data_IF_308891339445
#
_entry.id   IF_308891339445
#
_cell.length_a   1.000
_cell.length_b   1.000
_cell.length_c   1.000
_cell.angle_alpha   90.00
_cell.angle_beta   90.00
_cell.angle_gamma   90.00
#
_symmetry.space_group_name_H-M   'P 1'
#
loop_
_entity.id
_entity.type
_entity.pdbx_description
1 polymer ?
#
# COMPACT_ATOMS: atom_id res chain seq x y z
N UNK A 1 -11.53 30.06 -11.64
CA UNK A 1 -11.69 28.70 -12.15
C UNK A 1 -10.66 27.93 -10.85
N UNK A 2 -11.44 27.61 -9.98
CA UNK A 2 -10.61 27.44 -8.08
C UNK A 2 -9.93 26.10 -8.52
N UNK A 3 -8.94 26.43 -7.57
CA UNK A 3 -8.03 25.66 -7.51
C UNK A 3 -7.97 23.77 -7.32
N UNK A 4 -8.03 22.93 -8.15
CA UNK A 4 -8.73 21.48 -8.05
C UNK A 4 -7.21 20.62 -7.87
N UNK A 5 -6.54 21.20 -7.12
CA UNK A 5 -5.01 20.25 -6.57
C UNK A 5 -5.47 20.04 -4.74
N UNK A 6 -6.26 18.83 -4.59
CA UNK A 6 -6.84 17.75 -3.97
C UNK A 6 -4.83 17.45 -3.36
N UNK A 7 -4.20 17.74 -2.55
CA UNK A 7 -3.40 16.65 -2.71
C UNK A 7 -3.08 15.37 -2.97
N UNK A 8 -2.89 14.71 -4.12
CA UNK A 8 -2.42 13.20 -4.61
C UNK A 8 -2.67 12.14 -3.69
N UNK A 9 -1.23 12.70 -2.52
CA UNK A 9 -1.13 11.60 -1.65
C UNK A 9 -2.06 11.17 -0.37
N UNK A 10 -3.35 11.91 -0.24
CA UNK A 10 -3.74 11.78 0.89
C UNK A 10 -4.64 10.35 1.07
N UNK A 11 -5.13 9.85 0.26
CA UNK A 11 -6.48 8.86 -0.07
C UNK A 11 -5.70 7.27 -0.11
N UNK A 12 -5.14 7.01 -0.87
CA UNK A 12 -4.49 5.53 -0.92
C UNK A 12 -3.82 5.13 0.40
N UNK A 13 -3.07 6.34 0.77
CA UNK A 13 -1.46 6.08 1.86
C UNK A 13 -2.31 6.22 2.88
N UNK A 14 -3.61 6.80 3.52
CA UNK A 14 -4.59 7.18 4.33
C UNK A 14 -5.39 5.55 4.79
N UNK A 15 -5.40 4.83 3.93
CA UNK A 15 -6.42 3.44 4.05
C UNK A 15 -4.80 2.36 4.28
N UNK A 16 -3.54 2.13 3.87
CA UNK A 16 -2.55 1.53 4.28
C UNK A 16 -2.48 1.93 5.83
N UNK A 17 -2.46 3.28 6.14
CA UNK A 17 -2.42 3.72 7.44
C UNK A 17 -2.84 3.12 8.31
N UNK A 18 -4.61 3.11 8.03
CA UNK A 18 -5.40 2.62 9.01
C UNK A 18 -5.21 0.89 9.20
N UNK A 19 -4.32 0.21 8.38
CA UNK A 19 -4.03 -1.10 8.98
C UNK A 19 -3.22 -0.80 9.79
N UNK A 20 -1.99 -0.26 9.45
CA UNK A 20 -0.81 0.00 10.85
C UNK A 20 -1.40 0.13 11.86
N UNK A 21 -2.23 1.10 11.83
CA UNK A 21 -2.89 1.93 13.16
C UNK A 21 -3.79 0.44 13.88
N UNK A 22 -4.56 -0.33 13.19
CA UNK A 22 -5.39 -1.45 13.40
C UNK A 22 -4.04 -2.30 14.28
N UNK A 23 -2.81 -2.61 13.86
CA UNK A 23 -1.55 -3.05 13.88
C UNK A 23 -0.70 -2.75 15.60
N UNK A 24 -1.37 -1.15 15.89
CA UNK A 24 -0.47 -0.53 16.56
C UNK A 24 0.88 -0.37 16.00
N UNK A 25 1.50 0.02 15.05
CA UNK A 25 2.73 -0.28 14.75
C UNK A 25 3.72 -1.11 14.99
N UNK A 26 2.83 -2.04 15.86
CA UNK A 26 3.99 -3.15 16.52
C UNK A 26 4.21 -4.62 15.46
N UNK A 27 3.34 -4.62 14.86
CA UNK A 27 3.39 -6.12 13.74
C UNK A 27 4.08 -6.06 12.48
N UNK A 28 5.39 -5.95 11.59
CA UNK A 28 6.04 -6.02 10.81
C UNK A 28 6.32 -7.18 10.10
N UNK A 29 4.86 -8.57 10.56
CA UNK A 29 5.34 -9.73 9.57
C UNK A 29 4.80 -9.46 8.24
N UNK A 30 4.85 -10.63 6.87
CA UNK A 30 4.30 -10.28 6.03
C UNK A 30 3.27 -10.34 5.42
N UNK A 31 2.17 -11.19 6.63
CA UNK A 31 0.45 -11.11 6.52
C UNK A 31 0.47 -9.87 7.06
N UNK A 32 0.50 -9.29 7.87
CA UNK A 32 0.42 -7.55 8.13
C UNK A 32 0.51 -6.68 6.80
N UNK A 33 1.69 -6.70 6.51
CA UNK A 33 2.15 -6.11 5.46
C UNK A 33 0.97 -6.24 4.04
N UNK A 34 0.70 -7.85 3.65
CA UNK A 34 0.30 -7.65 2.58
C UNK A 34 -1.41 -7.27 2.81
N UNK A 35 -1.76 -7.61 4.00
CA UNK A 35 -3.09 -6.86 4.43
C UNK A 35 -3.33 -5.15 4.50
N UNK A 36 -2.29 -4.63 4.68
CA UNK A 36 -1.93 -2.73 4.71
C UNK A 36 -2.17 -2.73 2.94
N UNK A 37 -1.08 -3.36 2.38
CA UNK A 37 -1.20 -3.74 0.64
C UNK A 37 -2.19 -3.46 0.05
N UNK A 38 -3.11 -4.63 0.45
CA UNK A 38 -4.37 -4.76 -0.01
C UNK A 38 -5.35 -3.39 0.02
N UNK A 39 -5.85 -3.31 1.74
CA UNK A 39 -6.68 -1.98 2.12
C UNK A 39 -5.60 -0.57 0.84
N UNK A 40 -4.64 -0.85 0.96
CA UNK A 40 -4.64 0.44 0.29
C UNK A 40 -4.79 0.38 -1.24
N UNK A 41 -4.90 -0.76 -1.94
CA UNK A 41 -5.11 -1.08 -3.38
C UNK A 41 -6.84 -0.93 -3.80
N UNK A 42 -7.26 -1.88 -2.84
CA UNK A 42 -8.49 -1.74 -2.50
C UNK A 42 -9.16 0.24 -2.08
N UNK A 43 -8.72 0.79 -1.47
CA UNK A 43 -8.97 2.54 -1.52
C UNK A 43 -8.33 3.27 -2.85
N UNK A 44 -7.79 3.18 -3.69
CA UNK A 44 -7.21 3.13 -4.63
C UNK A 44 -8.22 2.76 -6.07
N UNK A 45 -8.40 1.37 -5.59
CA UNK A 45 -9.60 0.83 -6.73
C UNK A 45 -10.78 1.69 -6.53
N UNK A 46 -11.51 1.86 -5.66
CA UNK A 46 -12.45 2.29 -5.15
C UNK A 46 -12.81 3.75 -5.63
N UNK A 47 -11.45 4.79 -5.56
CA UNK A 47 -11.05 6.44 -5.98
C UNK A 47 -11.58 5.72 -7.35
N UNK A 48 -10.73 5.29 -7.75
CA UNK A 48 -10.22 5.21 -9.75
C UNK A 48 -11.82 5.12 -10.35
N UNK A 49 -12.26 3.99 -9.81
CA UNK A 49 -13.40 2.89 -10.93
C UNK A 49 -14.82 3.77 -10.46
N UNK A 50 -14.76 3.87 -9.21
CA UNK A 50 -16.41 4.43 -8.94
C UNK A 50 -16.21 6.14 -9.24
N UNK A 51 -15.25 6.97 -9.32
CA UNK A 51 -15.25 8.25 -9.34
C UNK A 51 -15.12 8.62 -10.76
N UNK A 52 -13.84 8.10 -11.63
CA UNK A 52 -13.58 8.20 -13.00
C UNK A 52 -13.80 7.54 -14.14
N UNK A 53 -14.01 6.02 -14.04
CA UNK A 53 -14.69 5.10 -14.53
C UNK A 53 -16.21 4.34 -14.40
N UNK A 54 -17.09 5.15 -14.27
CA UNK A 54 -18.45 4.30 -13.46
C UNK A 54 -18.84 3.81 -14.93
N UNK A 55 -18.87 3.99 -15.76
CA UNK A 55 -19.83 3.00 -17.32
C UNK A 55 -18.96 1.93 -17.41
N UNK A 56 -17.78 1.74 -17.11
CA UNK A 56 -16.87 0.30 -17.28
C UNK A 56 -17.67 -0.97 -16.78
N UNK A 57 -17.51 -1.93 -17.68
CA UNK A 57 -18.54 -3.08 -17.48
C UNK A 57 -17.58 -3.63 -15.69
N UNK A 58 -18.76 -3.85 -15.40
CA UNK A 58 -18.30 -4.72 -13.70
C UNK A 58 -17.29 -5.80 -13.51
N UNK A 59 -17.67 -6.41 -14.39
CA UNK A 59 -16.41 -7.03 -14.83
C UNK A 59 -15.21 -7.51 -15.02
N UNK A 60 -15.02 -5.91 -15.73
CA UNK A 60 -13.46 -5.53 -16.48
C UNK A 60 -12.99 -4.99 -14.72
N UNK A 61 -14.05 -3.99 -14.19
CA UNK A 61 -13.39 -3.43 -12.81
C UNK A 61 -13.04 -4.22 -12.14
N UNK A 62 -13.73 -5.45 -12.10
CA UNK A 62 -13.10 -6.54 -10.54
C UNK A 62 -12.07 -7.28 -11.01
N UNK A 63 -11.86 -7.36 -12.16
CA UNK A 63 -10.24 -8.12 -12.55
C UNK A 63 -9.27 -6.93 -12.37
N UNK A 64 -9.35 -5.92 -12.72
CA UNK A 64 -8.43 -4.93 -12.33
C UNK A 64 -8.27 -4.67 -11.18
N UNK A 65 -9.32 -4.58 -10.11
CA UNK A 65 -9.07 -4.40 -8.92
C UNK A 65 -8.42 -5.66 -7.81
N UNK A 66 -8.55 -6.76 -8.63
CA UNK A 66 -7.43 -7.76 -8.15
C UNK A 66 -6.49 -8.22 -9.03
N UNK A 67 -6.35 -7.58 -9.65
CA UNK A 67 -4.46 -7.80 -10.45
C UNK A 67 -4.18 -6.69 -9.80
N UNK A 68 -4.64 -5.07 -9.38
CA UNK A 68 -3.97 -4.50 -8.34
C UNK A 68 -4.17 -4.52 -6.77
N UNK A 69 -4.76 -5.65 -6.69
CA UNK A 69 -4.45 -6.05 -5.19
C UNK A 69 -3.10 -7.17 -5.24
N UNK A 70 -3.06 -7.75 -5.85
CA UNK A 70 -1.93 -8.83 -6.51
C UNK A 70 -0.41 -8.29 -6.23
N UNK A 71 -0.63 -6.92 -7.60
CA UNK A 71 0.51 -6.36 -7.77
C UNK A 71 0.63 -5.56 -6.40
N UNK A 72 -0.04 -5.22 -5.43
CA UNK A 72 -0.23 -4.51 -4.07
C UNK A 72 1.00 -5.14 -3.12
N UNK A 73 0.59 -6.37 -3.45
CA UNK A 73 1.11 -7.59 -2.56
C UNK A 73 2.38 -7.85 -2.84
N UNK A 74 2.77 -8.28 -3.96
CA UNK A 74 3.88 -8.06 -4.65
C UNK A 74 5.07 -6.93 -4.13
N UNK A 75 4.69 -5.80 -4.80
CA UNK A 75 5.75 -4.91 -4.55
C UNK A 75 5.82 -3.93 -3.47
N UNK A 76 4.49 -3.63 -2.67
CA UNK A 76 4.11 -3.06 -1.62
C UNK A 76 4.88 -3.57 -0.26
N UNK A 77 4.45 -5.43 0.15
CA UNK A 77 4.41 -6.27 0.99
C UNK A 77 6.06 -6.94 0.14
N UNK A 78 5.57 -7.74 -0.39
CA UNK A 78 6.89 -8.06 -1.12
C UNK A 78 8.68 -7.06 -0.94
N UNK A 79 8.50 -5.76 -1.76
CA UNK A 79 9.36 -5.29 -1.92
C UNK A 79 10.07 -4.92 -0.60
N UNK A 80 8.84 -4.14 0.28
CA UNK A 80 9.33 -3.67 1.59
C UNK A 80 10.07 -4.48 2.63
N UNK A 81 10.24 -6.18 1.99
CA UNK A 81 10.85 -6.79 2.88
C UNK A 81 12.26 -7.10 1.97
N UNK A 82 12.22 -6.80 0.81
CA UNK A 82 13.61 -6.93 0.29
C UNK A 82 14.17 -5.57 0.36
N UNK A 83 13.57 -5.16 0.53
CA UNK A 83 14.64 -3.29 0.92
C UNK A 83 14.72 -3.11 2.56
N UNK A 84 13.97 -3.63 3.53
CA UNK A 84 14.76 -4.08 4.82
C UNK A 84 16.19 -4.58 5.12
N UNK A 85 16.20 -6.03 4.00
CA UNK A 85 17.06 -6.73 3.61
C UNK A 85 18.07 -5.41 3.17
N UNK A 86 18.22 -5.36 2.01
CA UNK A 86 19.09 -4.68 1.55
C UNK A 86 19.49 -3.42 2.19
N UNK A 87 19.02 -2.67 2.91
CA UNK A 87 19.37 -1.70 3.96
C UNK A 87 20.52 -2.14 5.14
N UNK A 88 19.80 -3.55 5.83
CA UNK A 88 20.61 -4.04 6.70
C UNK A 88 22.09 -4.26 5.97
N UNK A 89 22.09 -5.24 5.16
CA UNK A 89 23.41 -5.50 4.13
C UNK A 89 24.09 -4.40 3.73
N UNK A 90 23.88 -3.37 3.75
CA UNK A 90 24.36 -2.10 3.38
C UNK A 90 24.82 -1.49 4.57
N UNK A 91 24.37 -1.71 5.77
CA UNK A 91 24.85 -1.41 7.12
C UNK A 91 24.24 0.09 7.56
N UNK A 92 23.42 0.78 6.82
CA UNK A 92 23.45 1.93 7.14
C UNK A 92 21.99 1.89 8.23
N UNK A 93 21.37 0.65 8.70
CA UNK A 93 20.55 0.64 9.74
C UNK A 93 21.15 0.89 11.03
N UNK A 94 22.45 0.32 11.16
CA UNK A 94 23.28 0.50 12.51
C UNK A 94 22.88 1.26 13.63
N UNK A 95 22.14 2.54 12.87
CA UNK A 95 21.86 3.85 14.12
C UNK A 95 20.64 3.47 14.58
N UNK A 96 19.60 2.49 13.50
CA UNK A 96 18.28 2.80 13.75
C UNK A 96 17.79 1.53 14.85
N UNK A 97 16.75 1.81 15.94
CA UNK A 97 16.17 0.57 16.56
C UNK A 97 15.57 -0.35 15.08
N UNK A 98 15.98 -1.98 15.59
CA UNK A 98 15.67 -2.20 14.17
C UNK A 98 16.98 -2.77 13.06
N UNK A 99 17.96 -2.16 13.60
CA UNK A 99 19.21 -2.67 12.19
C UNK A 99 20.23 -3.57 12.81
N UNK A 100 20.14 -4.09 14.42
CA UNK A 100 21.32 -4.92 14.74
C UNK A 100 20.35 -5.71 15.13
N UNK A 101 21.16 -7.10 13.97
CA UNK A 101 21.30 -8.82 14.21
C UNK A 101 22.05 -9.29 14.58
#
# INVERSE_FOLDING_TARGET
MGPRHAPLGLRPGAAAELVFAFTFYRIWSFPVLALAAVASAAAAWVHDWVLYFPEVDPATMILFGVLMAISAVVIVAGGSLFLVRALRQAGVLEGFPGGAA
#
